data_IF_418261880854
#
_entry.id   IF_418261880854
#
_cell.length_a   1.000
_cell.length_b   1.000
_cell.length_c   1.000
_cell.angle_alpha   90.00
_cell.angle_beta   90.00
_cell.angle_gamma   90.00
#
_symmetry.space_group_name_H-M   'P 1'
#
loop_
_entity.id
_entity.type
_entity.pdbx_description
1 polymer ?
#
# COMPACT_ATOMS: atom_id res chain seq x y z
N UNK A 1 -5.88 -28.79 4.31
CA UNK A 1 -7.40 -28.63 4.51
C UNK A 1 -8.37 -27.51 2.92
N UNK A 2 -9.67 -27.74 3.34
CA UNK A 2 -10.12 -26.74 2.22
C UNK A 2 -11.22 -26.72 2.89
N UNK A 3 -12.05 -25.60 3.19
CA UNK A 3 -13.10 -25.54 3.80
C UNK A 3 -13.84 -24.26 2.91
N UNK A 4 -14.00 -24.58 1.82
CA UNK A 4 -15.37 -23.60 0.60
C UNK A 4 -16.37 -24.06 0.52
N UNK A 5 -17.05 -22.81 0.82
CA UNK A 5 -18.76 -22.89 0.47
C UNK A 5 -18.98 -21.75 -0.51
N UNK A 6 -20.42 -22.04 -1.28
CA UNK A 6 -21.08 -21.08 -2.23
C UNK A 6 -21.18 -20.00 -1.53
N UNK A 7 -21.33 -18.54 -2.16
CA UNK A 7 -21.36 -17.49 -1.36
C UNK A 7 -23.31 -17.58 -0.99
N UNK A 8 -23.62 -16.76 0.15
CA UNK A 8 -24.82 -16.75 0.78
C UNK A 8 -26.12 -16.18 -0.35
N UNK A 9 -27.17 -17.13 -0.58
CA UNK A 9 -28.00 -16.43 -1.90
C UNK A 9 -28.46 -15.28 -1.08
N UNK A 10 -28.64 -14.73 -0.04
CA UNK A 10 -29.24 -13.26 0.54
C UNK A 10 -28.28 -12.33 0.03
N UNK A 11 -26.89 -12.53 0.16
CA UNK A 11 -25.61 -11.69 -0.32
C UNK A 11 -25.84 -11.18 -1.45
N UNK A 12 -26.00 -12.49 -3.04
CA UNK A 12 -26.03 -12.84 -4.06
C UNK A 12 -27.09 -11.44 -4.73
N UNK A 13 -28.47 -12.27 -3.78
CA UNK A 13 -29.62 -11.36 -4.51
C UNK A 13 -29.62 -9.84 -4.39
N UNK A 14 -28.91 -9.11 -2.72
CA UNK A 14 -28.85 -8.03 -2.55
C UNK A 14 -27.30 -7.27 -3.16
N UNK A 15 -27.08 -7.83 -4.17
CA UNK A 15 -25.80 -7.00 -4.50
C UNK A 15 -25.55 -7.37 -6.05
N UNK A 16 -25.86 -8.54 -6.99
CA UNK A 16 -25.86 -8.82 -7.99
C UNK A 16 -26.68 -9.08 -8.72
N UNK A 17 -27.39 -10.00 -8.23
CA UNK A 17 -28.64 -11.33 -9.04
C UNK A 17 -29.38 -9.95 -9.39
N UNK A 18 -29.87 -10.16 -10.73
CA UNK A 18 -31.06 -9.78 -11.72
C UNK A 18 -30.81 -7.86 -11.66
N UNK A 19 -29.46 -7.49 -11.56
CA UNK A 19 -28.85 -6.07 -11.66
C UNK A 19 -28.23 -6.08 -13.06
N UNK A 20 -28.04 -4.65 -13.65
CA UNK A 20 -27.56 -4.40 -14.57
C UNK A 20 -25.63 -4.65 -13.84
N UNK A 21 -24.51 -4.67 -14.47
CA UNK A 21 -23.60 -4.88 -14.37
C UNK A 21 -22.98 -3.61 -13.75
N UNK A 22 -23.64 -2.29 -14.29
CA UNK A 22 -23.36 -1.16 -14.02
C UNK A 22 -23.40 -0.92 -12.37
N UNK A 23 -24.86 -1.03 -12.45
CA UNK A 23 -25.84 -0.80 -11.29
C UNK A 23 -25.82 -1.95 -9.94
N UNK A 24 -24.35 -3.12 -10.22
CA UNK A 24 -24.20 -3.19 -9.03
C UNK A 24 -23.85 -3.11 -7.99
N UNK A 25 -24.62 -3.41 -6.83
CA UNK A 25 -24.21 -3.07 -5.31
C UNK A 25 -22.94 -3.43 -4.78
N UNK A 26 -22.70 -2.32 -3.77
CA UNK A 26 -21.71 -2.67 -3.30
C UNK A 26 -21.67 -3.99 -2.69
N UNK A 27 -20.52 -5.16 -2.89
CA UNK A 27 -20.61 -6.34 -1.93
C UNK A 27 -20.68 -6.12 -0.29
N UNK A 28 -20.53 -5.44 0.48
CA UNK A 28 -20.18 -5.38 2.48
C UNK A 28 -20.89 -3.38 2.20
N UNK A 29 -20.82 -3.54 3.44
CA UNK A 29 -20.89 -2.13 3.71
C UNK A 29 -19.11 -1.92 4.04
N UNK A 30 -18.84 -0.69 4.06
CA UNK A 30 -17.36 -0.26 4.72
C UNK A 30 -17.19 1.11 3.89
N UNK A 31 -15.66 1.86 4.93
CA UNK A 31 -14.96 3.02 4.21
C UNK A 31 -13.50 2.24 3.91
N UNK A 32 -13.33 3.21 2.98
CA UNK A 32 -12.02 2.72 2.34
C UNK A 32 -11.36 4.46 1.80
N UNK A 33 -9.80 3.87 1.83
CA UNK A 33 -8.87 5.45 1.89
C UNK A 33 -8.18 5.29 0.51
N UNK A 34 -8.16 6.17 -0.07
CA UNK A 34 -6.82 6.21 -1.38
C UNK A 34 -5.78 7.73 -1.14
N UNK A 35 -4.39 6.92 -0.38
CA UNK A 35 -3.59 8.02 -0.77
C UNK A 35 -2.54 8.28 -1.53
N UNK A 36 -1.94 10.05 -1.67
CA UNK A 36 -1.05 10.30 -2.42
C UNK A 36 -0.30 11.31 -1.98
N UNK A 37 0.92 11.68 -2.65
CA UNK A 37 1.77 12.56 -2.24
C UNK A 37 2.72 12.76 -2.64
N UNK A 38 3.72 14.21 -2.92
CA UNK A 38 4.70 14.04 -3.90
C UNK A 38 5.93 14.09 -4.00
N UNK A 39 5.84 13.39 -2.56
CA UNK A 39 7.29 13.29 -2.20
C UNK A 39 8.11 12.06 -2.84
N UNK A 40 7.60 11.17 -3.98
CA UNK A 40 8.26 10.36 -4.73
C UNK A 40 7.95 10.28 -6.45
N UNK A 41 7.92 9.72 -7.01
CA UNK A 41 7.76 10.03 -8.19
C UNK A 41 6.35 8.91 -8.68
N UNK A 42 6.50 8.17 -7.88
CA UNK A 42 5.09 7.35 -8.05
C UNK A 42 4.05 7.49 -6.96
N UNK A 43 4.33 8.45 -6.20
CA UNK A 43 3.35 9.27 -5.26
C UNK A 43 3.26 8.18 -4.47
N UNK A 44 4.02 7.85 -3.72
CA UNK A 44 3.91 7.25 -2.52
C UNK A 44 4.93 7.79 -1.45
N UNK A 45 4.55 7.51 0.10
CA UNK A 45 5.57 7.69 0.97
C UNK A 45 6.97 7.07 0.69
N UNK A 46 8.16 7.73 1.02
CA UNK A 46 9.55 7.33 0.80
C UNK A 46 9.68 6.40 1.95
N UNK A 47 9.35 6.36 3.02
CA UNK A 47 9.27 5.79 3.86
C UNK A 47 8.99 4.05 3.50
N UNK A 48 7.82 4.33 3.28
CA UNK A 48 7.07 2.43 2.87
C UNK A 48 7.73 2.66 1.41
N UNK A 49 8.08 3.63 0.18
CA UNK A 49 8.86 3.17 -1.05
C UNK A 49 10.28 2.63 -0.62
N UNK A 50 11.15 2.80 -0.05
CA UNK A 50 12.08 2.08 0.48
C UNK A 50 11.96 1.08 1.03
N UNK A 51 11.04 0.56 2.09
CA UNK A 51 11.22 -0.43 3.05
C UNK A 51 10.31 -1.82 1.38
N UNK A 52 9.33 -1.26 0.50
CA UNK A 52 9.31 -2.47 -0.19
C UNK A 52 10.27 -3.00 -1.33
N UNK A 53 11.05 -1.74 -1.80
CA UNK A 53 12.19 -1.54 -2.40
C UNK A 53 13.09 -2.84 -1.80
N UNK A 54 13.68 -2.56 -0.40
CA UNK A 54 14.53 -3.82 0.08
C UNK A 54 14.22 -4.86 -0.28
N UNK A 55 12.77 -5.03 0.20
CA UNK A 55 12.34 -6.36 0.35
C UNK A 55 12.29 -7.16 -0.69
N UNK A 56 11.94 -6.31 -2.23
CA UNK A 56 11.85 -6.56 -3.69
C UNK A 56 13.49 -7.17 -3.64
N UNK A 57 14.48 -6.42 -3.58
CA UNK A 57 15.56 -6.52 -4.27
C UNK A 57 16.57 -7.75 -3.32
N UNK A 58 15.70 -7.81 -2.01
CA UNK A 58 16.01 -9.03 -1.70
C UNK A 58 15.96 -10.64 -2.12
N UNK A 59 14.29 -10.30 -2.35
CA UNK A 59 13.74 -11.25 -3.00
C UNK A 59 14.91 -11.58 -4.23
N UNK A 60 14.83 -10.97 -5.38
CA UNK A 60 15.46 -11.00 -6.24
C UNK A 60 17.19 -11.30 -6.02
N UNK A 61 17.80 -10.85 -5.08
CA UNK A 61 19.13 -11.89 -5.04
C UNK A 61 19.46 -12.87 -4.61
N UNK A 62 18.10 -13.50 -3.46
CA UNK A 62 17.68 -14.37 -3.27
C UNK A 62 17.92 -15.64 -4.35
N UNK A 63 16.43 -15.16 -4.73
CA UNK A 63 16.34 -16.21 -6.32
C UNK A 63 17.37 -16.09 -6.98
N UNK A 64 18.38 -14.87 -7.11
CA UNK A 64 19.00 -15.53 -8.30
C UNK A 64 20.66 -15.93 -7.51
N UNK A 65 20.54 -16.21 -6.27
CA UNK A 65 21.48 -17.06 -5.39
C UNK A 65 22.53 -16.33 -5.40
N UNK A 66 22.61 -15.05 -5.29
CA UNK A 66 23.82 -14.08 -5.10
C UNK A 66 23.72 -14.09 -3.51
N UNK A 67 22.61 -13.71 -2.30
CA UNK A 67 22.98 -14.42 -1.37
C UNK A 67 22.28 -15.82 -0.96
N UNK A 68 23.57 -16.43 -0.97
CA UNK A 68 22.98 -18.18 -1.21
C UNK A 68 22.83 -18.89 -0.02
N UNK A 69 22.51 -17.91 1.16
CA UNK A 69 22.20 -18.01 2.32
C UNK A 69 20.85 -17.42 2.78
N UNK A 70 20.15 -16.92 1.85
CA UNK A 70 18.90 -15.86 1.84
C UNK A 70 17.72 -16.75 2.07
N UNK A 71 17.11 -16.95 2.65
CA UNK A 71 15.41 -17.48 2.91
C UNK A 71 14.86 -16.35 2.71
N UNK A 72 12.92 -16.90 2.63
CA UNK A 72 12.21 -16.04 1.99
C UNK A 72 11.58 -15.13 3.18
N UNK A 73 11.56 -15.64 4.59
CA UNK A 73 11.33 -14.95 5.33
C UNK A 73 11.87 -13.60 5.85
N UNK A 74 11.02 -12.17 5.22
CA UNK A 74 11.98 -11.10 5.52
C UNK A 74 11.45 -9.82 5.41
N UNK A 75 11.79 -8.51 6.59
CA UNK A 75 10.90 -7.46 7.02
C UNK A 75 12.05 -6.25 7.29
N UNK A 76 11.42 -5.51 6.58
CA UNK A 76 12.03 -3.88 6.59
C UNK A 76 11.49 -3.29 6.91
N UNK A 77 12.17 -1.96 7.50
CA UNK A 77 11.22 -0.82 8.19
C UNK A 77 12.11 0.42 7.79
N UNK A 78 12.03 1.66 7.54
CA UNK A 78 12.54 2.94 7.29
C UNK A 78 12.00 3.48 8.14
N UNK A 79 12.57 4.24 8.69
CA UNK A 79 12.25 6.19 9.30
C UNK A 79 13.09 7.08 8.77
N UNK A 80 11.95 7.57 8.31
CA UNK A 80 12.17 9.19 7.71
C UNK A 80 12.11 10.16 8.28
N UNK A 81 13.20 11.22 8.83
CA UNK A 81 13.06 12.48 9.13
C UNK A 81 12.40 13.13 8.04
N UNK A 82 11.65 14.60 8.13
CA UNK A 82 11.01 15.23 7.25
C UNK A 82 10.65 16.22 8.12
N UNK A 83 11.01 17.24 6.99
CA UNK A 83 10.20 18.42 7.06
C UNK A 83 9.10 18.52 6.53
N UNK A 84 8.23 19.25 7.17
CA UNK A 84 6.59 19.83 6.89
C UNK A 84 6.64 21.36 6.05
N UNK A 85 5.71 21.36 4.70
CA UNK A 85 6.10 23.32 4.48
C UNK A 85 4.06 23.05 3.96
N UNK A 86 3.45 23.94 4.54
CA UNK A 86 2.02 23.87 4.43
C UNK A 86 1.29 22.48 3.63
N UNK A 87 1.53 21.53 4.58
CA UNK A 87 0.91 20.46 4.91
C UNK A 87 1.79 19.33 3.80
N UNK A 88 2.84 19.63 2.64
CA UNK A 88 3.26 18.86 2.15
C UNK A 88 4.60 18.04 3.41
N UNK A 89 4.74 16.55 2.49
CA UNK A 89 6.14 16.46 3.14
C UNK A 89 7.09 16.21 2.52
N UNK A 90 8.10 16.54 2.65
CA UNK A 90 9.51 16.76 2.55
C UNK A 90 10.67 16.13 3.52
N UNK A 91 10.61 14.89 2.59
CA UNK A 91 11.94 14.34 3.06
C UNK A 91 13.44 14.71 3.50
N UNK A 92 13.69 14.64 4.77
CA UNK A 92 15.45 15.37 4.88
C UNK A 92 15.97 13.91 4.48
N UNK A 93 16.20 12.84 5.73
CA UNK A 93 17.28 12.28 5.67
C UNK A 93 16.45 11.10 6.45
N UNK A 94 17.15 9.54 6.09
CA UNK A 94 17.02 8.34 6.59
C UNK A 94 17.46 8.07 8.05
N UNK A 95 16.51 8.52 9.29
CA UNK A 95 16.84 8.38 10.64
C UNK A 95 17.12 6.98 11.00
N UNK A 96 16.66 5.88 10.60
CA UNK A 96 16.97 4.60 11.08
C UNK A 96 16.55 4.21 10.15
N UNK A 97 17.67 2.51 9.59
CA UNK A 97 16.98 1.46 8.89
C UNK A 97 16.64 0.11 9.40
N UNK A 98 15.90 -0.83 9.19
CA UNK A 98 15.90 -1.76 9.97
C UNK A 98 15.51 -2.89 8.94
N UNK A 99 16.30 -4.15 8.92
CA UNK A 99 16.41 -5.59 8.15
C UNK A 99 16.41 -6.52 8.88
N UNK A 100 15.47 -7.51 8.74
CA UNK A 100 15.39 -8.71 9.36
C UNK A 100 15.22 -9.75 8.41
N UNK A 101 16.61 -10.88 8.33
CA UNK A 101 16.13 -11.62 7.29
C UNK A 101 16.15 -12.74 7.89
N UNK A 102 15.37 -13.73 7.33
CA UNK A 102 15.55 -15.54 7.78
C UNK A 102 16.73 -16.15 6.63
N UNK A 103 17.70 -16.65 7.69
CA UNK A 103 18.92 -17.35 7.10
C UNK A 103 19.57 -18.56 7.16
N UNK A 104 20.29 -19.22 6.34
CA UNK A 104 21.44 -20.31 6.29
C UNK A 104 22.49 -20.19 7.53
N UNK A 105 22.00 -21.23 8.44
CA UNK A 105 22.41 -21.81 9.41
C UNK A 105 23.84 -21.35 9.40
N UNK A 106 24.77 -21.28 8.13
CA UNK A 106 26.30 -21.82 8.20
C UNK A 106 26.73 -20.40 7.95
N UNK A 107 25.80 -19.12 7.59
CA UNK A 107 26.30 -17.66 7.46
C UNK A 107 26.85 -16.66 8.74
N UNK A 108 27.87 -16.51 9.45
CA UNK A 108 27.98 -15.75 10.26
C UNK A 108 26.93 -14.37 10.45
N UNK A 109 26.61 -13.93 11.45
CA UNK A 109 25.76 -12.52 11.56
C UNK A 109 26.64 -11.50 11.12
N UNK A 110 27.83 -11.56 11.15
CA UNK A 110 28.34 -10.29 10.77
C UNK A 110 28.71 -10.14 9.28
N UNK A 111 29.26 -11.25 8.55
CA UNK A 111 28.72 -11.59 6.86
C UNK A 111 27.35 -11.19 6.39
N UNK A 112 26.37 -11.88 7.33
CA UNK A 112 24.94 -11.37 7.10
C UNK A 112 24.77 -9.63 6.45
N UNK A 113 25.27 -9.30 7.91
CA UNK A 113 25.15 -7.84 8.26
C UNK A 113 25.57 -6.63 6.96
N UNK A 114 27.06 -7.63 6.52
CA UNK A 114 27.65 -6.55 5.60
C UNK A 114 27.46 -6.66 4.16
N UNK A 115 26.71 -7.60 3.65
CA UNK A 115 26.04 -8.36 2.66
C UNK A 115 24.65 -7.43 2.59
N UNK A 116 23.58 -7.39 3.94
CA UNK A 116 22.79 -6.69 3.74
C UNK A 116 23.32 -5.10 3.35
N UNK A 117 24.19 -4.53 4.21
CA UNK A 117 24.66 -2.99 3.92
C UNK A 117 24.80 -2.97 2.40
N UNK A 118 25.95 -4.06 1.95
CA UNK A 118 26.47 -3.25 0.81
C UNK A 118 25.92 -4.03 -0.58
N UNK A 119 24.55 -4.95 -0.77
CA UNK A 119 23.77 -5.24 -1.44
C UNK A 119 22.47 -5.14 -1.64
N UNK A 120 22.00 -4.32 -0.39
CA UNK A 120 20.74 -4.11 0.12
C UNK A 120 20.40 -2.93 0.20
N UNK A 121 21.00 -2.56 1.16
CA UNK A 121 21.02 -0.60 1.92
C UNK A 121 21.00 0.26 0.70
N UNK A 122 22.88 0.15 0.44
CA UNK A 122 23.22 1.34 0.06
C UNK A 122 22.62 1.22 -1.94
N UNK A 123 22.33 -0.01 -2.69
CA UNK A 123 21.93 0.22 -3.46
C UNK A 123 20.08 0.62 -3.52
N UNK A 124 19.70 0.32 -2.64
CA UNK A 124 18.30 1.09 -2.42
C UNK A 124 18.04 2.46 -2.30
N UNK A 125 18.74 2.90 -1.33
CA UNK A 125 18.48 4.32 -0.06
C UNK A 125 19.34 5.47 -1.44
N UNK A 126 18.73 6.30 -1.85
CA UNK A 126 19.74 7.00 -2.28
C UNK A 126 20.81 7.42 -1.53
N UNK A 127 22.37 7.67 -1.80
CA UNK A 127 23.07 8.82 -0.96
C UNK A 127 22.86 9.60 -0.26
N UNK A 128 21.84 11.09 -0.66
CA UNK A 128 22.07 12.25 -0.18
C UNK A 128 20.46 11.67 0.52
N UNK A 129 20.44 10.69 1.02
CA UNK A 129 19.41 10.84 2.76
C UNK A 129 20.23 9.55 3.71
N UNK A 130 21.35 9.65 3.39
CA UNK A 130 22.71 8.62 4.53
C UNK A 130 23.36 9.65 5.11
N UNK A 131 23.66 9.38 6.24
CA UNK A 131 24.78 10.16 7.35
C UNK A 131 25.25 9.17 8.06
N UNK A 132 26.27 10.19 8.28
CA UNK A 132 27.05 9.27 9.75
C UNK A 132 26.18 9.17 10.81
N UNK A 133 25.09 9.45 10.80
CA UNK A 133 24.02 9.65 11.94
C UNK A 133 22.51 8.50 11.82
N UNK A 134 22.48 8.08 10.27
CA UNK A 134 21.92 6.73 10.40
C UNK A 134 22.34 5.55 11.46
N UNK A 135 21.13 5.07 11.81
CA UNK A 135 21.36 4.15 12.59
C UNK A 135 20.50 2.72 11.71
N UNK A 136 21.60 1.58 11.65
CA UNK A 136 21.16 0.30 10.98
C UNK A 136 20.83 -0.89 11.77
N UNK A 137 19.92 -1.53 12.17
CA UNK A 137 19.46 -2.35 12.71
C UNK A 137 19.27 -3.42 12.13
N UNK A 138 20.51 -4.26 11.35
CA UNK A 138 20.40 -5.34 10.47
C UNK A 138 20.45 -6.72 11.28
N UNK A 139 19.90 -7.84 10.79
CA UNK A 139 19.46 -8.89 12.15
C UNK A 139 19.61 -8.23 13.28
N UNK A 140 18.79 -7.43 14.10
CA UNK A 140 18.91 -7.35 15.46
C UNK A 140 18.67 -8.34 16.36
N UNK A 141 17.83 -9.19 16.34
CA UNK A 141 17.67 -10.46 17.25
C UNK A 141 18.83 -11.72 16.86
N UNK A 142 19.92 -11.10 16.08
CA UNK A 142 21.15 -12.13 16.03
C UNK A 142 20.42 -13.18 14.65
N UNK A 143 20.18 -14.42 15.35
CA UNK A 143 20.12 -15.48 14.70
C UNK A 143 17.97 -15.46 14.19
N UNK A 144 18.11 -15.72 12.96
CA UNK A 144 17.02 -16.16 12.35
C UNK A 144 17.11 -16.93 11.44
N UNK A 145 17.16 -18.40 11.83
CA UNK A 145 16.97 -19.44 11.15
C UNK A 145 15.78 -20.42 10.67
N UNK A 146 15.03 -20.32 11.63
CA UNK A 146 13.46 -20.98 11.65
C UNK A 146 12.85 -19.38 11.39
N UNK A 147 11.50 -19.90 10.56
CA UNK A 147 10.93 -18.52 9.95
C UNK A 147 9.89 -18.90 9.21
N UNK A 148 9.22 -18.55 8.56
CA UNK A 148 8.16 -18.17 7.84
C UNK A 148 7.04 -19.26 9.11
N UNK A 149 6.04 -20.11 8.02
CA UNK A 149 4.45 -20.53 9.24
C UNK A 149 5.24 -21.55 10.34
N UNK A 150 6.51 -22.07 10.06
CA UNK A 150 7.12 -23.22 11.69
C UNK A 150 7.08 -21.36 12.68
N UNK A 151 7.76 -20.02 12.26
CA UNK A 151 7.98 -19.47 13.29
C UNK A 151 6.76 -18.19 13.85
N UNK A 152 6.18 -18.16 12.82
CA UNK A 152 4.76 -17.31 12.71
C UNK A 152 3.27 -17.62 11.99
N UNK A 153 2.59 -17.36 12.78
CA UNK A 153 1.40 -18.17 12.07
C UNK A 153 0.79 -16.92 10.47
N UNK A 154 0.63 -17.15 9.44
CA UNK A 154 0.20 -16.39 8.28
C UNK A 154 -1.26 -16.47 8.69
N UNK A 155 -1.61 -15.11 8.45
CA UNK A 155 -3.88 -15.28 7.60
C UNK A 155 -3.84 -14.41 6.85
N UNK A 156 -4.26 -14.35 5.76
CA UNK A 156 -5.10 -13.15 4.72
C UNK A 156 -5.54 -11.99 5.29
N UNK A 157 -4.67 -10.90 5.19
CA UNK A 157 -5.25 -9.54 5.30
C UNK A 157 -5.06 -9.17 6.84
N UNK A 158 -3.83 -9.66 7.13
CA UNK A 158 -3.06 -9.67 8.60
C UNK A 158 -1.49 -8.01 8.20
N UNK A 159 -1.67 -7.69 7.28
CA UNK A 159 -0.45 -6.74 6.25
C UNK A 159 -1.10 -5.62 5.79
N UNK A 160 -2.41 -5.63 5.85
CA UNK A 160 -3.36 -4.33 5.07
C UNK A 160 -2.20 -2.59 5.04
N UNK A 161 -1.70 -2.41 6.00
CA UNK A 161 -0.57 -0.92 6.30
C UNK A 161 0.23 -1.52 5.10
N UNK A 162 0.97 -2.24 5.20
CA UNK A 162 2.11 -2.49 4.29
C UNK A 162 1.41 -3.00 2.93
N UNK A 163 0.17 -3.42 2.71
CA UNK A 163 -0.60 -3.65 1.38
C UNK A 163 -0.49 -1.90 0.81
N UNK A 164 -0.63 -0.83 1.64
CA UNK A 164 -1.28 0.42 1.78
C UNK A 164 -0.51 1.73 1.77
N UNK A 165 -0.87 2.08 2.85
CA UNK A 165 0.56 3.23 2.32
C UNK A 165 1.23 3.57 3.92
N UNK A 166 1.71 2.35 4.48
CA UNK A 166 2.71 2.46 5.78
C UNK A 166 2.61 3.52 6.87
N UNK A 167 1.17 3.75 6.89
CA UNK A 167 1.02 4.05 8.47
C UNK A 167 0.20 6.13 7.64
N UNK A 168 0.79 6.14 7.07
CA UNK A 168 0.72 7.82 6.12
C UNK A 168 -0.67 7.60 5.74
N UNK A 169 -2.15 8.98 5.77
CA UNK A 169 -3.38 9.20 4.99
C UNK A 169 -4.06 8.45 6.05
N UNK A 170 -4.99 7.03 5.34
CA UNK A 170 -5.72 6.46 6.69
C UNK A 170 -6.31 5.09 5.98
N UNK A 171 -6.52 3.94 6.58
CA UNK A 171 -7.12 3.12 6.72
C UNK A 171 -8.50 2.59 6.97
N UNK A 172 -9.58 1.56 5.83
CA UNK A 172 -10.81 1.86 6.63
C UNK A 172 -10.73 0.33 7.35
N UNK A 173 -9.92 -0.91 6.86
CA UNK A 173 -9.81 -2.10 7.77
C UNK A 173 -10.11 -2.76 7.15
N UNK A 174 -10.87 -2.66 5.89
CA UNK A 174 -10.97 -4.11 4.70
C UNK A 174 -9.54 -4.37 4.00
N UNK A 175 -9.12 -5.92 4.44
CA UNK A 175 -8.12 -6.81 3.69
C UNK A 175 -8.49 -6.28 1.93
N UNK A 176 -7.64 -6.53 0.61
CA UNK A 176 -7.82 -6.63 -0.56
C UNK A 176 -8.08 -8.35 -1.14
N UNK A 177 -6.80 -8.83 -0.64
CA UNK A 177 -6.34 -10.75 -0.97
C UNK A 177 -7.35 -11.34 -0.79
N UNK A 178 -7.98 -11.90 -1.57
CA UNK A 178 -8.63 -13.32 -1.40
C UNK A 178 -10.76 -12.57 -2.17
N UNK A 179 -10.05 -11.43 -2.40
CA UNK A 179 -11.71 -10.78 -2.39
C UNK A 179 -11.40 -10.20 -4.39
N UNK A 180 -12.78 -10.88 -4.62
CA UNK A 180 -13.26 -10.32 -5.69
C UNK A 180 -13.70 -8.57 -6.36
N UNK A 181 -13.92 -7.86 -7.23
CA UNK A 181 -13.82 -6.42 -7.48
C UNK A 181 -15.58 -6.31 -6.51
N UNK A 182 -16.26 -6.92 -6.46
CA UNK A 182 -17.49 -6.65 -6.47
C UNK A 182 -17.49 -6.40 -4.72
N UNK A 183 -16.23 -6.34 -3.94
CA UNK A 183 -16.26 -6.42 -2.67
C UNK A 183 -15.36 -5.03 -2.60
N UNK A 184 -15.83 -4.05 -2.38
CA UNK A 184 -15.39 -2.57 -1.91
C UNK A 184 -13.98 -2.67 -1.01
N UNK A 185 -13.56 -2.79 -0.41
CA UNK A 185 -12.56 -2.91 0.52
C UNK A 185 -11.22 -2.72 -0.91
N UNK A 186 -11.34 -3.73 -1.29
CA UNK A 186 -10.53 -3.97 -2.64
C UNK A 186 -10.87 -2.54 -3.51
N UNK A 187 -12.03 -2.86 -4.30
CA UNK A 187 -11.95 -1.65 -5.74
C UNK A 187 -12.25 -0.45 -5.31
N UNK A 188 -12.95 -0.12 -4.37
CA UNK A 188 -13.02 1.11 -4.19
C UNK A 188 -11.60 1.86 -3.37
N UNK A 189 -10.95 1.05 -2.69
CA UNK A 189 -9.75 1.08 -2.19
C UNK A 189 -9.10 2.05 -3.39
N UNK A 190 -8.99 1.14 -4.47
CA UNK A 190 -8.03 1.32 -5.42
C UNK A 190 -8.50 2.40 -6.35
N UNK A 191 -9.51 2.55 -6.76
CA UNK A 191 -10.43 3.93 -7.20
C UNK A 191 -10.08 5.33 -5.88
N UNK A 192 -10.17 4.70 -4.71
CA UNK A 192 -9.72 6.03 -4.19
C UNK A 192 -8.57 6.18 -4.64
N UNK A 193 -7.35 5.42 -3.92
CA UNK A 193 -5.96 5.54 -4.92
C UNK A 193 -5.90 6.30 -5.85
N UNK A 194 -6.61 5.90 -7.05
CA UNK A 194 -6.86 6.37 -8.22
C UNK A 194 -6.90 8.01 -8.67
N UNK A 195 -7.76 8.40 -7.81
CA UNK A 195 -8.10 10.06 -7.34
C UNK A 195 -7.25 10.46 -7.09
N UNK A 196 -6.63 10.01 -5.92
CA UNK A 196 -5.65 10.62 -4.94
C UNK A 196 -4.34 10.98 -5.80
N UNK A 197 -3.79 9.88 -6.52
CA UNK A 197 -2.91 9.82 -7.48
C UNK A 197 -3.02 11.20 -8.58
N UNK A 198 -4.56 11.18 -9.06
CA UNK A 198 -4.54 11.35 -10.31
C UNK A 198 -4.60 13.04 -9.80
N UNK A 199 -5.11 13.52 -9.08
CA UNK A 199 -5.26 15.42 -8.17
C UNK A 199 -3.59 15.35 -8.05
N UNK A 200 -2.73 14.14 -7.23
CA UNK A 200 -1.64 15.44 -7.30
C UNK A 200 -0.44 15.18 -8.65
N UNK A 201 -1.16 14.48 -9.44
CA UNK A 201 -0.53 14.12 -10.47
C UNK A 201 -0.57 15.49 -11.49
N UNK A 202 -2.12 15.57 -11.23
CA UNK A 202 -2.45 16.77 -12.01
C UNK A 202 -2.33 18.42 -11.71
N UNK A 203 -1.31 18.26 -10.25
CA UNK A 203 -0.50 19.68 -9.70
C UNK A 203 -1.99 20.37 -9.15
N UNK A 204 -2.92 19.41 -8.92
CA UNK A 204 -3.64 20.11 -7.86
C UNK A 204 -3.66 20.11 -6.44
N UNK A 205 -2.85 19.22 -5.96
CA UNK A 205 -2.62 19.37 -4.90
C UNK A 205 -1.39 18.64 -4.37
N UNK A 206 -0.52 18.72 -3.69
CA UNK A 206 0.58 17.92 -3.15
C UNK A 206 0.88 16.84 -2.23
N UNK A 207 -0.43 16.99 -1.33
CA UNK A 207 -0.50 15.54 -0.57
C UNK A 207 -2.39 15.34 -0.73
N UNK A 208 -2.93 14.65 -0.80
CA UNK A 208 -4.43 13.88 -0.61
C UNK A 208 -4.45 12.87 -0.22
N UNK A 209 -5.61 12.56 0.74
CA UNK A 209 -6.70 11.71 1.36
C UNK A 209 -7.84 11.87 0.62
N UNK A 210 -8.22 10.72 0.03
CA UNK A 210 -9.62 10.51 -0.26
C UNK A 210 -10.03 9.18 0.55
N UNK A 211 -11.56 9.80 1.23
CA UNK A 211 -12.16 8.86 1.85
C UNK A 211 -13.31 8.57 0.95
N UNK A 212 -14.12 7.20 0.88
CA UNK A 212 -15.17 6.77 -0.10
C UNK A 212 -15.59 5.86 1.07
N UNK A 213 -16.92 5.61 1.09
CA UNK A 213 -17.87 4.78 1.78
C UNK A 213 -18.99 4.02 0.87
N UNK A 214 -19.43 2.81 1.52
CA UNK A 214 -20.33 2.13 0.88
C UNK A 214 -21.46 1.68 2.33
N UNK A 215 -22.63 1.26 1.85
CA UNK A 215 -23.65 0.14 2.36
C UNK A 215 -24.07 -0.48 1.44
N UNK A 216 -23.92 -2.06 2.00
CA UNK A 216 -24.47 -3.46 1.32
C UNK A 216 -25.67 -2.72 0.00
N UNK A 217 -25.41 -3.57 -1.20
CA UNK A 217 -26.44 -3.90 -1.46
C UNK A 217 -26.16 -2.13 -2.73
N UNK A 218 -26.04 -0.91 -2.03
CA UNK A 218 -26.31 0.29 -2.87
C UNK A 218 -24.88 0.62 -3.47
N UNK A 219 -25.41 0.60 -4.85
CA UNK A 219 -24.61 1.35 -5.77
C UNK A 219 -23.65 2.37 -6.19
N UNK A 220 -23.98 3.49 -4.84
CA UNK A 220 -23.99 5.16 -5.19
C UNK A 220 -23.11 4.76 -3.99
N UNK A 221 -21.79 5.51 -3.70
CA UNK A 221 -21.38 5.77 -2.45
C UNK A 221 -22.25 6.76 -1.06
N UNK A 222 -22.22 6.27 -0.11
CA UNK A 222 -22.67 6.94 1.02
C UNK A 222 -22.07 8.39 1.33
N UNK A 223 -20.53 8.52 1.19
CA UNK A 223 -19.93 9.85 1.31
C UNK A 223 -18.49 9.31 0.78
N UNK A 224 -18.31 10.86 -0.01
CA UNK A 224 -17.02 11.23 -0.74
C UNK A 224 -15.77 11.93 -0.22
N UNK A 225 -14.83 11.65 0.53
CA UNK A 225 -14.48 12.86 1.14
C UNK A 225 -13.14 13.49 0.66
N UNK A 226 -12.91 14.90 0.22
CA UNK A 226 -11.35 15.02 -0.23
C UNK A 226 -10.12 15.87 1.05
N UNK A 227 -9.24 15.26 1.63
CA UNK A 227 -8.41 16.19 2.43
C UNK A 227 -6.73 16.37 1.75
N UNK A 228 -6.81 17.73 0.97
CA UNK A 228 -5.88 18.19 0.68
C UNK A 228 -4.77 18.60 1.22
N UNK A 229 -4.77 18.60 2.92
CA UNK A 229 -3.96 18.93 4.19
C UNK A 229 -3.18 20.05 3.59
N UNK A 230 -4.04 21.14 2.77
CA UNK A 230 -3.75 22.30 2.87
C UNK A 230 -2.81 22.97 1.84
N UNK A 231 -2.55 21.86 1.04
CA UNK A 231 -1.64 21.64 -0.36
C UNK A 231 -2.00 22.01 -1.40
N UNK A 232 -3.28 22.28 -1.40
CA UNK A 232 -4.07 23.31 -3.13
C UNK A 232 -4.03 24.58 -2.53
N UNK A 233 -4.34 25.12 -3.36
CA UNK A 233 -4.97 26.39 -4.04
C UNK A 233 -6.40 26.59 -4.41
N UNK A 234 -6.98 25.17 -4.56
CA UNK A 234 -8.75 25.16 -4.70
C UNK A 234 -9.02 24.69 -2.93
N UNK A 235 -10.34 24.51 -2.72
CA UNK A 235 -10.90 24.13 -1.66
C UNK A 235 -11.09 22.76 -1.66
N UNK A 236 -11.49 22.35 -0.54
CA UNK A 236 -11.69 20.65 -0.61
C UNK A 236 -13.12 20.06 -1.63
N UNK A 237 -14.02 21.31 -1.35
CA UNK A 237 -14.97 21.35 -1.95
C UNK A 237 -14.88 21.42 -3.16
N UNK A 238 -14.54 22.30 -4.02
CA UNK A 238 -13.77 22.45 -5.54
C UNK A 238 -13.34 21.04 -5.82
N UNK A 239 -12.33 20.41 -5.16
CA UNK A 239 -11.59 19.31 -5.06
C UNK A 239 -12.50 18.06 -6.07
N UNK A 240 -13.65 17.65 -4.84
CA UNK A 240 -14.47 17.09 -4.57
C UNK A 240 -15.61 17.49 -5.86
N UNK A 241 -15.47 18.65 -6.56
CA UNK A 241 -16.53 18.43 -7.10
C UNK A 241 -15.61 18.39 -9.12
N UNK A 242 -14.46 18.32 -8.94
CA UNK A 242 -13.37 17.52 -9.96
C UNK A 242 -13.41 16.30 -9.59
N UNK A 243 -13.40 15.36 -9.02
CA UNK A 243 -13.80 13.68 -8.36
C UNK A 243 -14.84 13.97 -8.87
N UNK A 244 -16.01 14.34 -8.71
CA UNK A 244 -17.40 13.96 -8.95
C UNK A 244 -17.89 14.10 -10.41
N UNK A 245 -17.49 15.04 -11.17
CA UNK A 245 -17.05 14.95 -12.69
C UNK A 245 -16.45 14.19 -13.36
N UNK A 246 -15.42 13.74 -12.84
CA UNK A 246 -14.39 12.63 -13.57
C UNK A 246 -14.69 11.14 -13.57
N UNK A 247 -15.02 10.57 -11.82
CA UNK A 247 -14.95 9.55 -11.11
C UNK A 247 -16.92 8.94 -11.26
N UNK A 248 -16.78 7.97 -11.54
CA UNK A 248 -18.20 7.49 -11.23
C UNK A 248 -18.02 5.83 -10.13
N UNK A 249 -18.24 6.38 -8.91
CA UNK A 249 -17.82 5.74 -8.30
C UNK A 249 -18.68 4.11 -7.61
N UNK A 250 -19.50 4.20 -8.70
CA UNK A 250 -20.69 2.65 -8.64
C UNK A 250 -19.59 1.74 -8.81
N UNK A 251 -19.11 0.33 -7.99
CA UNK A 251 -18.68 -0.94 -8.07
C UNK A 251 -18.95 -1.05 -9.38
N UNK A 252 -19.76 -1.53 -10.28
CA UNK A 252 -19.66 -1.48 -11.97
C UNK A 252 -19.16 -0.62 -12.57
N UNK A 253 -18.92 0.52 -12.15
CA UNK A 253 -17.92 1.53 -13.39
C UNK A 253 -16.71 1.22 -12.99
N UNK A 254 -16.34 1.22 -11.41
CA UNK A 254 -14.90 0.87 -11.01
C UNK A 254 -14.42 -0.31 -11.81
N UNK A 255 -15.32 -1.55 -11.65
CA UNK A 255 -14.79 -2.77 -12.34
C UNK A 255 -14.55 -2.47 -14.30
N UNK A 256 -15.63 -1.78 -14.47
CA UNK A 256 -15.17 -1.62 -16.13
C UNK A 256 -14.28 -0.68 -16.15
N UNK A 257 -13.80 0.33 -15.57
CA UNK A 257 -12.57 1.26 -15.72
C UNK A 257 -11.37 0.33 -15.77
N UNK A 258 -11.53 -0.67 -14.50
CA UNK A 258 -10.19 -1.37 -14.58
C UNK A 258 -9.68 -2.10 -15.20
N UNK A 259 -10.89 -2.60 -16.19
CA UNK A 259 -10.75 -4.06 -16.92
C UNK A 259 -10.01 -3.07 -18.27
N UNK A 260 -10.01 -1.91 -18.62
CA UNK A 260 -9.84 -0.89 -19.77
C UNK A 260 -8.71 -0.22 -19.18
N UNK A 261 -8.41 -0.13 -18.14
CA UNK A 261 -6.74 1.33 -18.00
C UNK A 261 -6.22 0.80 -16.73
N UNK A 262 -6.77 -0.22 -16.10
CA UNK A 262 -5.13 -0.60 -14.75
C UNK A 262 -4.04 -1.24 -15.45
N UNK A 263 -3.99 -1.44 -17.50
CA UNK A 263 -2.86 -1.59 -17.96
C UNK A 263 -1.40 -0.62 -18.19
N UNK A 264 -1.90 0.55 -17.82
CA UNK A 264 -1.43 1.84 -17.68
C UNK A 264 -0.96 3.03 -16.34
N UNK A 265 -1.28 2.12 -15.44
CA UNK A 265 -1.17 3.23 -14.70
C UNK A 265 0.31 2.94 -13.09
#
# INVERSE_FOLDING_TARGET
LVALEQQSPEISAGVHLNRDDEQLGAGDQGLMFGYATDETEECMPLSLALAHKMNNLYRTLRERKILWWARPDSKSQVTVEYKFDRGACIPQRIHSVIMSCQHHQDITIEELRDQVMEFIIKPVIPEKYLDDKTIYHLNPCGSFVLGGPLGDAGLTGRKIIVDTYGGWGAHGGGAFSGKDASKVDRSAAYAARWIAKSLVKAGLCKRCLVQISYAIGIAEPVSVTIFSYGTSSLSERDLLEVVDKNFDLRPGKIIKYGKSNFRKC
#
